data_IF_818608917765
#
_entry.id   IF_818608917765
#
_cell.length_a   1.000
_cell.length_b   1.000
_cell.length_c   1.000
_cell.angle_alpha   90.00
_cell.angle_beta   90.00
_cell.angle_gamma   90.00
#
_symmetry.space_group_name_H-M   'P 1'
#
loop_
_entity.id
_entity.type
_entity.pdbx_description
1 polymer ?
#
# COMPACT_ATOMS: atom_id res chain seq x y z
N UNK A 1 8.89 -15.58 -6.53
CA UNK A 1 7.45 -15.27 -6.99
C UNK A 1 7.32 -14.07 -7.81
N UNK A 2 6.96 -13.65 -9.01
CA UNK A 2 6.91 -12.35 -9.79
C UNK A 2 6.20 -11.49 -9.18
N UNK A 3 6.63 -10.26 -9.26
CA UNK A 3 6.60 -9.16 -8.34
C UNK A 3 5.29 -8.38 -8.85
N UNK A 4 5.60 -8.42 -10.22
CA UNK A 4 4.60 -8.01 -11.29
C UNK A 4 2.83 -8.61 -10.86
N UNK A 5 2.99 -10.15 -10.91
CA UNK A 5 1.93 -10.55 -10.64
C UNK A 5 1.22 -10.35 -9.56
N UNK A 6 2.03 -10.44 -8.59
CA UNK A 6 1.58 -10.46 -6.85
C UNK A 6 1.23 -9.08 -6.49
N UNK A 7 1.46 -8.09 -7.29
CA UNK A 7 1.10 -6.53 -7.56
C UNK A 7 -0.51 -6.49 -8.04
N UNK A 8 -0.27 -6.91 -9.29
CA UNK A 8 -1.89 -6.74 -10.01
C UNK A 8 -2.88 -8.14 -8.92
N UNK A 9 -2.20 -9.47 -8.11
CA UNK A 9 -3.68 -10.02 -7.28
C UNK A 9 -3.96 -9.17 -6.34
N UNK A 10 -2.82 -7.83 -5.45
CA UNK A 10 -2.90 -7.26 -4.67
C UNK A 10 -4.22 -6.22 -5.55
N UNK A 11 -3.75 -5.60 -6.18
CA UNK A 11 -5.34 -4.67 -7.11
C UNK A 11 -6.19 -5.41 -7.44
N UNK A 12 -6.51 -6.79 -7.59
CA UNK A 12 -7.34 -7.30 -7.76
C UNK A 12 -8.64 -7.21 -6.09
N UNK A 13 -7.43 -7.71 -5.14
CA UNK A 13 -8.21 -7.95 -3.91
C UNK A 13 -8.91 -6.89 -2.92
N UNK A 14 -7.82 -5.98 -3.36
CA UNK A 14 -8.16 -3.81 -3.15
C UNK A 14 -10.15 -3.44 -3.73
N UNK A 15 -9.48 -3.89 -4.87
CA UNK A 15 -10.72 -3.65 -6.08
C UNK A 15 -11.69 -3.98 -5.63
N UNK A 16 -11.81 -5.18 -5.61
CA UNK A 16 -13.40 -6.04 -5.00
C UNK A 16 -13.56 -6.18 -3.46
N UNK A 17 -12.96 -5.26 -2.14
CA UNK A 17 -13.07 -5.07 -1.23
C UNK A 17 -13.27 -6.86 -0.53
N UNK A 18 -11.94 -7.43 -0.96
CA UNK A 18 -11.48 -8.92 -0.52
C UNK A 18 -10.78 -8.89 1.00
N UNK A 19 -11.76 -8.14 2.23
CA UNK A 19 -10.76 -8.43 3.41
C UNK A 19 -10.31 -10.10 3.75
N UNK A 20 -10.12 -10.87 3.56
CA UNK A 20 -9.64 -12.24 3.98
C UNK A 20 -8.36 -12.42 3.17
N UNK A 21 -8.20 -11.35 2.17
CA UNK A 21 -6.55 -11.53 1.56
C UNK A 21 -5.75 -10.14 1.72
N UNK A 22 -6.14 -9.33 2.49
CA UNK A 22 -5.67 -7.89 2.91
C UNK A 22 -4.52 -8.34 3.88
N UNK A 23 -3.82 -9.32 4.02
CA UNK A 23 -2.69 -10.01 4.74
C UNK A 23 -1.87 -10.21 3.37
N UNK A 24 -2.32 -10.34 2.52
CA UNK A 24 -1.43 -10.87 1.22
C UNK A 24 -0.67 -8.99 0.55
N UNK A 25 -1.31 -8.35 0.76
CA UNK A 25 -1.22 -6.96 0.51
C UNK A 25 -0.25 -6.00 1.20
N UNK A 26 -0.25 -6.64 2.67
CA UNK A 26 0.22 -6.24 3.58
C UNK A 26 1.80 -6.61 3.45
N UNK A 27 1.83 -7.70 3.32
CA UNK A 27 3.33 -9.02 2.84
C UNK A 27 3.55 -8.37 1.52
N UNK A 28 2.69 -7.93 0.30
CA UNK A 28 3.61 -7.75 -0.60
C UNK A 28 4.44 -6.15 -0.27
N UNK A 29 3.54 -5.08 0.82
CA UNK A 29 4.26 -3.93 0.82
C UNK A 29 5.61 -4.14 1.67
N UNK A 30 5.41 -5.12 2.56
CA UNK A 30 6.74 -5.30 3.63
C UNK A 30 7.83 -5.90 2.76
N UNK A 31 7.71 -6.51 1.63
CA UNK A 31 8.82 -7.10 0.57
C UNK A 31 9.14 -6.33 -0.27
N UNK A 32 8.77 -4.78 -0.71
CA UNK A 32 8.77 -4.22 -1.78
C UNK A 32 8.69 -3.07 -1.65
N UNK A 33 9.77 -2.21 -1.84
CA UNK A 33 10.08 -0.39 -1.50
C UNK A 33 10.02 -0.07 -2.82
N UNK A 34 9.94 0.00 -3.92
CA UNK A 34 9.51 0.28 -4.84
C UNK A 34 8.41 0.90 -4.85
N UNK A 35 8.58 2.54 -5.20
CA UNK A 35 7.85 3.22 -6.06
C UNK A 35 6.46 2.57 -7.22
N UNK A 36 7.16 1.83 -8.46
CA UNK A 36 6.27 0.77 -8.67
C UNK A 36 5.55 -0.10 -8.56
N UNK A 37 5.20 -0.31 -7.51
CA UNK A 37 4.72 -1.36 -6.45
C UNK A 37 4.24 -0.83 -5.12
N UNK A 38 4.48 0.63 -4.79
CA UNK A 38 4.04 0.71 -3.31
C UNK A 38 3.14 1.91 -3.77
N UNK A 39 3.25 2.73 -4.44
CA UNK A 39 2.40 3.98 -5.20
C UNK A 39 1.42 3.42 -5.81
N UNK A 40 0.95 2.75 -6.13
CA UNK A 40 -0.02 2.29 -7.13
C UNK A 40 -0.97 1.67 -5.61
N UNK A 41 -0.57 0.87 -5.20
CA UNK A 41 -1.29 0.24 -3.95
C UNK A 41 -1.94 1.19 -2.70
N UNK A 42 -0.77 2.09 -2.41
CA UNK A 42 -1.27 3.11 -1.38
C UNK A 42 -2.61 4.13 -2.15
N UNK A 43 -2.33 4.59 -3.55
CA UNK A 43 -3.38 5.28 -4.16
C UNK A 43 -4.59 4.30 -3.98
N UNK A 44 -4.75 2.94 -4.61
CA UNK A 44 -5.96 1.95 -4.53
C UNK A 44 -6.43 1.89 -3.38
N UNK A 45 -5.39 1.76 -2.18
CA UNK A 45 -6.38 1.81 -0.58
C UNK A 45 -6.76 3.12 0.26
N UNK A 46 -6.37 4.15 -0.87
CA UNK A 46 -6.69 5.23 -0.04
C UNK A 46 -8.29 5.95 -1.03
N UNK A 47 -8.21 5.34 -2.18
CA UNK A 47 -9.30 5.92 -2.70
C UNK A 47 -10.31 4.48 -2.59
N UNK A 48 -10.54 3.32 -2.02
CA UNK A 48 -11.09 2.76 -1.41
C UNK A 48 -11.93 2.35 -0.39
N UNK A 49 -12.27 1.82 0.58
CA UNK A 49 -12.73 1.27 1.22
C UNK A 49 -12.25 1.87 2.46
N UNK A 50 -13.34 2.05 3.62
CA UNK A 50 -12.47 2.64 5.30
C UNK A 50 -11.75 1.28 5.91
N UNK A 51 -11.83 0.33 5.27
CA UNK A 51 -10.96 -0.80 5.70
C UNK A 51 -9.45 -0.70 4.76
N UNK A 52 -10.02 -0.36 3.37
CA UNK A 52 -8.82 -0.14 2.95
C UNK A 52 -7.80 0.92 3.14
N UNK A 53 -8.47 1.85 3.56
CA UNK A 53 -7.75 3.27 4.36
C UNK A 53 -6.88 2.77 5.75
N UNK A 54 -7.44 2.16 6.56
CA UNK A 54 -7.12 1.75 7.62
C UNK A 54 -5.84 0.59 7.28
N UNK A 55 -5.71 -0.22 7.02
CA UNK A 55 -5.30 -1.19 6.01
C UNK A 55 -3.71 -0.47 5.61
N UNK A 56 -4.06 0.60 4.53
CA UNK A 56 -2.38 1.69 4.57
C UNK A 56 -2.48 2.13 5.88
N UNK A 57 -2.74 3.25 6.25
CA UNK A 57 -2.08 3.61 7.67
C UNK A 57 -1.38 2.33 8.51
N UNK A 58 -1.72 1.32 8.59
CA UNK A 58 -1.26 0.77 9.62
C UNK A 58 0.20 -0.16 8.82
N UNK A 59 -0.16 -0.45 7.76
CA UNK A 59 0.62 -0.62 6.69
C UNK A 59 1.91 -0.05 6.83
N UNK A 60 1.59 1.07 6.45
CA UNK A 60 2.72 2.22 6.16
C UNK A 60 3.30 2.60 7.63
N UNK A 61 2.74 2.67 8.86
CA UNK A 61 3.01 2.67 10.09
C UNK A 61 4.69 1.58 9.84
N UNK A 62 3.99 0.46 10.03
CA UNK A 62 5.11 -0.67 10.27
C UNK A 62 6.26 -0.85 8.81
N UNK A 63 6.19 0.16 7.74
CA UNK A 63 6.85 -0.17 6.70
C UNK A 63 7.37 1.04 6.46
N UNK A 64 7.27 1.91 7.21
CA UNK A 64 7.92 3.33 6.97
C UNK A 64 9.05 3.37 7.55
N UNK A 65 9.45 3.21 8.40
CA UNK A 65 11.23 3.27 8.75
C UNK A 65 12.37 2.60 7.79
N UNK A 66 11.80 1.71 6.66
CA UNK A 66 12.56 0.58 6.03
C UNK A 66 12.39 1.61 4.59
N UNK A 67 11.41 2.30 4.61
CA UNK A 67 10.93 2.98 2.87
C UNK A 67 12.17 3.90 2.70
N UNK A 68 12.73 4.21 1.62
CA UNK A 68 13.59 5.26 1.24
C UNK A 68 12.74 6.18 1.13
N UNK A 69 13.44 7.91 1.83
CA UNK A 69 12.54 8.56 2.23
C UNK A 69 11.86 9.60 1.11
N UNK A 70 11.92 9.69 -0.17
CA UNK A 70 11.20 9.65 -1.39
C UNK A 70 10.14 8.58 -1.60
N UNK A 71 10.05 7.31 -1.29
CA UNK A 71 8.79 6.75 -1.24
C UNK A 71 8.29 7.09 0.03
N UNK A 72 8.66 7.37 1.27
CA UNK A 72 7.50 7.71 2.31
C UNK A 72 7.15 9.16 2.08
N UNK A 73 7.62 9.87 1.45
CA UNK A 73 7.05 11.51 1.76
C UNK A 73 5.87 11.16 0.54
N UNK A 74 6.15 10.49 -1.15
CA UNK A 74 4.69 10.42 -1.34
C UNK A 74 3.66 9.50 -1.16
N UNK A 75 3.88 8.16 0.00
CA UNK A 75 3.11 8.00 0.34
C UNK A 75 2.54 9.04 1.82
N UNK A 76 3.09 9.41 2.07
CA UNK A 76 2.63 10.91 3.24
C UNK A 76 1.30 11.78 2.44
N UNK A 77 2.11 12.00 1.08
CA UNK A 77 0.90 12.68 0.22
C UNK A 77 0.11 12.22 0.07
N UNK A 78 -0.09 10.93 -0.35
CA UNK A 78 -1.25 9.93 -0.69
C UNK A 78 -2.34 9.75 0.55
N UNK A 79 -1.78 9.67 1.59
CA UNK A 79 -2.15 9.19 3.20
C UNK A 79 -3.36 10.94 3.70
N UNK A 80 -2.96 11.94 3.40
CA UNK A 80 -2.69 13.24 3.92
C UNK A 80 -2.15 13.78 4.59
N UNK A 81 -1.05 13.04 4.84
CA UNK A 81 0.09 13.30 6.06
C UNK A 81 1.38 14.27 5.78
N UNK A 82 1.12 15.23 4.38
CA UNK A 82 1.92 16.20 4.43
C UNK A 82 1.68 17.54 4.76
N UNK A 83 3.00 17.96 5.83
CA UNK A 83 1.98 19.01 6.14
C UNK A 83 2.43 20.15 5.10
N UNK A 84 1.45 21.42 5.27
CA UNK A 84 1.41 22.37 4.82
C UNK A 84 3.58 23.11 4.48
#
# INVERSE_FOLDING_TARGET
>A
QNAELRLRWCQIVLKNNLEAEYSKVKDFLHSQGKQKYTLPLYRAMWGGSEATRALAMETFSATAPQLHVNVQNYVKKILGLGGA
#
